data_IF_381067299922
#
_entry.id   IF_381067299922
#
_cell.length_a   1.000
_cell.length_b   1.000
_cell.length_c   1.000
_cell.angle_alpha   90.00
_cell.angle_beta   90.00
_cell.angle_gamma   90.00
#
_symmetry.space_group_name_H-M   'P 1'
#
loop_
_entity.id
_entity.type
_entity.pdbx_description
1 polymer ?
#
# COMPACT_ATOMS: atom_id res chain seq x y z
N UNK A 1 11.90 24.29 -2.27
CA UNK A 1 11.46 23.94 -3.15
C UNK A 1 11.46 22.36 -3.12
N UNK A 2 10.05 21.75 -3.09
CA UNK A 2 10.28 20.48 -3.21
C UNK A 2 9.23 19.59 -4.23
N UNK A 3 8.68 20.58 -5.53
CA UNK A 3 8.07 20.15 -6.58
C UNK A 3 8.16 19.20 -7.36
N UNK A 4 9.59 18.83 -7.48
CA UNK A 4 10.05 18.19 -8.08
C UNK A 4 10.93 16.93 -7.73
N UNK A 5 10.99 16.91 -6.44
CA UNK A 5 11.26 15.87 -5.68
C UNK A 5 10.31 15.04 -5.40
N UNK A 6 10.58 13.42 -5.18
CA UNK A 6 9.73 12.43 -5.25
C UNK A 6 9.49 12.50 -3.16
N UNK A 7 8.40 12.24 -4.05
CA UNK A 7 7.87 11.85 -1.69
C UNK A 7 7.40 9.92 -1.33
N UNK A 8 8.07 9.89 -0.82
CA UNK A 8 7.71 8.35 -0.38
C UNK A 8 7.58 8.52 0.79
N UNK A 9 6.25 7.82 0.66
CA UNK A 9 5.63 7.68 2.83
C UNK A 9 5.73 6.23 2.79
N UNK A 10 6.35 5.59 3.80
CA UNK A 10 6.54 4.76 4.48
C UNK A 10 5.84 4.21 5.72
N UNK A 11 5.31 3.45 5.67
CA UNK A 11 4.61 2.55 6.91
C UNK A 11 4.96 1.43 7.49
N UNK A 12 4.49 1.30 8.56
CA UNK A 12 4.66 -0.30 9.28
C UNK A 12 3.49 -1.09 9.17
N UNK A 13 3.16 -2.00 8.99
CA UNK A 13 1.85 -3.06 9.43
C UNK A 13 0.55 -2.59 8.74
N UNK A 14 0.68 -1.77 7.77
CA UNK A 14 -0.83 -0.89 7.64
C UNK A 14 -1.47 -1.37 6.17
N UNK A 15 -0.84 -2.50 5.55
CA UNK A 15 -1.33 -3.30 4.58
C UNK A 15 -1.15 -4.91 4.63
N UNK A 16 -1.97 -5.64 4.28
CA UNK A 16 -1.90 -7.20 4.20
C UNK A 16 -1.57 -7.49 2.59
N UNK A 17 -0.91 -8.03 2.79
CA UNK A 17 -0.13 -8.84 1.24
C UNK A 17 -0.10 -10.27 0.94
N UNK A 18 -0.85 -10.87 1.97
CA UNK A 18 -1.05 -12.46 2.15
C UNK A 18 -2.15 -12.89 3.31
N UNK A 19 -2.85 -13.74 3.23
CA UNK A 19 -3.92 -14.56 4.07
C UNK A 19 -2.61 -14.43 5.70
N UNK A 20 -1.63 -14.68 5.29
CA UNK A 20 -0.86 -14.99 6.86
C UNK A 20 -0.26 -13.68 7.73
N UNK A 21 -0.46 -12.62 6.34
CA UNK A 21 -0.12 -10.97 7.06
C UNK A 21 -1.15 -9.91 7.55
N UNK A 22 -1.34 -10.13 8.66
CA UNK A 22 -2.43 -9.76 9.21
C UNK A 22 -2.13 -7.94 9.05
N UNK A 23 -2.86 -7.42 8.76
CA UNK A 23 -2.69 -5.55 9.09
C UNK A 23 -3.04 -5.06 10.65
N UNK A 24 -1.90 -4.54 11.20
CA UNK A 24 -2.15 -4.23 12.77
C UNK A 24 -2.39 -2.81 13.11
N UNK A 25 -2.02 -2.20 12.06
CA UNK A 25 -2.03 -0.79 12.18
C UNK A 25 -3.04 0.09 10.87
N UNK A 26 -4.41 -0.01 11.56
CA UNK A 26 -5.52 0.62 10.78
C UNK A 26 -5.22 2.17 10.21
N UNK A 27 -5.16 2.98 11.22
CA UNK A 27 -4.87 4.48 11.17
C UNK A 27 -3.54 4.99 10.27
N UNK A 28 -2.77 4.02 9.82
CA UNK A 28 -1.73 4.18 8.59
C UNK A 28 -2.62 3.39 7.67
N UNK A 29 -3.11 2.49 7.59
CA UNK A 29 -3.67 1.73 5.91
C UNK A 29 -4.73 3.06 5.73
N UNK A 30 -5.33 4.56 6.22
CA UNK A 30 -6.12 5.75 5.80
C UNK A 30 -4.92 6.26 4.89
N UNK A 31 -3.88 6.07 5.31
CA UNK A 31 -2.69 6.87 4.86
C UNK A 31 -2.58 6.39 3.27
N UNK A 32 -2.58 5.06 3.13
CA UNK A 32 -2.64 4.78 1.73
C UNK A 32 -3.63 4.94 0.45
N UNK A 33 -5.19 5.35 1.08
CA UNK A 33 -6.10 5.59 0.45
C UNK A 33 -5.83 7.54 0.11
N UNK A 34 -5.45 8.02 1.13
CA UNK A 34 -5.17 9.74 1.04
C UNK A 34 -4.40 9.51 -0.02
N UNK A 35 -2.89 8.82 0.29
CA UNK A 35 -1.96 9.46 -1.14
C UNK A 35 -2.52 8.77 -2.47
N UNK A 36 -3.02 8.09 -2.60
CA UNK A 36 -3.74 7.17 -4.04
C UNK A 36 -4.53 8.52 -4.54
N UNK A 37 -5.65 8.86 -3.63
CA UNK A 37 -6.26 9.82 -4.12
C UNK A 37 -5.55 11.15 -4.38
N UNK A 38 -4.50 11.69 -3.66
CA UNK A 38 -3.39 12.71 -4.09
C UNK A 38 -3.15 12.13 -5.21
N UNK A 39 -2.02 10.91 -6.10
CA UNK A 39 -1.13 10.79 -7.10
C UNK A 39 -2.51 11.39 -8.28
N UNK A 40 -4.00 10.77 -7.67
CA UNK A 40 -4.96 11.16 -9.12
C UNK A 40 -5.11 12.77 -9.35
N UNK A 41 -5.25 13.27 -8.14
CA UNK A 41 -5.39 14.78 -8.09
C UNK A 41 -3.98 15.54 -8.67
N UNK A 42 -2.92 14.63 -8.24
CA UNK A 42 -1.37 15.58 -8.82
C UNK A 42 -0.83 14.52 -9.52
N UNK A 43 -0.86 14.45 -10.67
CA UNK A 43 -0.20 13.56 -11.67
C UNK A 43 0.93 14.19 -11.99
N UNK A 44 1.47 15.30 -11.84
CA UNK A 44 2.49 15.96 -12.18
C UNK A 44 4.15 15.73 -11.02
N UNK A 45 3.11 14.90 -9.73
CA UNK A 45 4.38 14.83 -8.83
C UNK A 45 4.18 13.32 -8.26
N UNK A 46 5.62 12.81 -8.19
CA UNK A 46 5.95 11.20 -7.93
C UNK A 46 5.71 11.17 -6.73
N UNK A 47 4.59 10.26 -5.98
CA UNK A 47 4.80 10.24 -4.55
C UNK A 47 4.58 8.52 -5.06
N UNK A 48 5.12 7.79 -3.87
CA UNK A 48 5.17 6.56 -3.40
C UNK A 48 4.73 6.14 -2.07
N UNK A 49 4.51 5.05 -1.75
CA UNK A 49 4.11 3.91 -1.07
C UNK A 49 4.92 2.65 -0.35
N UNK A 50 5.43 2.93 0.19
CA UNK A 50 6.35 1.67 0.71
C UNK A 50 5.62 1.15 2.40
N UNK A 51 5.25 0.32 2.62
CA UNK A 51 4.75 -0.98 4.10
C UNK A 51 5.74 -1.44 4.33
N UNK A 52 6.47 -1.81 5.41
CA UNK A 52 7.32 -2.44 6.31
C UNK A 52 6.75 -3.44 6.87
N UNK A 53 7.26 -4.31 6.99
CA UNK A 53 6.32 -5.47 8.24
C UNK A 53 7.03 -5.42 9.68
N UNK A 54 6.71 -6.23 10.83
CA UNK A 54 7.02 -5.90 11.85
C UNK A 54 8.45 -5.76 11.89
N UNK A 55 8.69 -5.66 12.97
CA UNK A 55 10.63 -5.61 13.65
C UNK A 55 11.50 -5.03 12.71
N UNK A 56 13.04 -4.78 12.54
CA UNK A 56 14.05 -4.54 12.09
C UNK A 56 13.75 -4.52 10.26
N UNK A 57 13.60 -3.51 9.79
CA UNK A 57 13.69 -3.82 8.23
C UNK A 57 14.94 -3.94 7.82
N UNK A 58 14.95 -4.54 6.58
CA UNK A 58 16.43 -4.77 6.10
C UNK A 58 16.48 -3.31 5.02
N UNK A 59 17.29 -2.30 5.99
CA UNK A 59 17.58 -0.95 5.02
C UNK A 59 18.06 -0.62 4.16
N UNK A 60 19.05 -2.14 3.68
CA UNK A 60 19.92 -1.92 1.97
C UNK A 60 18.48 -2.40 1.11
N UNK A 61 17.98 -3.51 1.47
CA UNK A 61 16.60 -3.65 1.03
C UNK A 61 15.73 -2.41 0.67
N UNK A 62 15.15 -1.89 1.48
CA UNK A 62 14.62 -0.20 1.51
C UNK A 62 15.32 0.83 1.08
N UNK A 63 16.50 0.48 0.72
CA UNK A 63 17.47 1.65 -0.35
C UNK A 63 17.13 1.13 -1.34
N UNK A 64 17.49 0.38 -1.65
CA UNK A 64 17.29 -0.25 -3.28
C UNK A 64 16.27 -0.13 -4.04
N UNK A 65 15.02 -0.77 -3.12
CA UNK A 65 13.81 -0.31 -3.74
C UNK A 65 13.32 1.40 -3.72
N UNK A 66 13.49 2.25 -3.27
CA UNK A 66 13.68 3.60 -3.00
C UNK A 66 14.20 4.45 -4.40
N UNK A 67 15.90 4.13 -4.15
CA UNK A 67 16.35 3.94 -5.73
C UNK A 67 16.23 3.78 -6.94
N UNK A 68 15.90 2.36 -7.08
CA UNK A 68 14.91 1.38 -8.02
C UNK A 68 13.81 2.45 -8.85
N UNK A 69 12.54 2.93 -7.71
CA UNK A 69 11.84 3.55 -8.60
C UNK A 69 10.86 2.81 -9.15
N UNK A 70 9.71 3.12 -9.82
CA UNK A 70 8.73 2.35 -10.92
C UNK A 70 8.07 2.11 -10.18
N UNK A 71 7.42 1.64 -9.19
CA UNK A 71 6.51 0.94 -8.59
C UNK A 71 6.00 1.89 -7.61
N UNK A 72 3.76 2.82 -7.89
CA UNK A 72 3.73 3.45 -7.12
C UNK A 72 3.38 3.17 -5.24
N UNK A 73 3.87 1.32 -5.16
CA UNK A 73 2.92 1.14 -4.52
C UNK A 73 4.08 -0.26 -4.06
N UNK A 74 4.50 -0.41 -2.74
CA UNK A 74 4.84 -1.77 -2.20
C UNK A 74 4.87 -1.93 -1.36
N UNK A 75 5.11 -3.43 -0.69
CA UNK A 75 5.67 -4.21 0.60
C UNK A 75 6.35 -4.52 0.43
N UNK A 76 7.10 -4.34 2.04
CA UNK A 76 8.51 -4.90 2.08
C UNK A 76 8.31 -6.17 2.90
N UNK A 77 8.56 -7.36 3.37
CA UNK A 77 8.69 -8.34 4.15
C UNK A 77 10.05 -9.18 4.41
N UNK A 78 10.43 -9.33 5.21
CA UNK A 78 11.99 -9.77 5.09
C UNK A 78 12.65 -8.89 4.24
N UNK A 79 12.89 -10.02 3.21
CA UNK A 79 13.63 -9.98 2.02
C UNK A 79 12.68 -9.87 0.58
N UNK A 80 11.60 -9.86 0.70
CA UNK A 80 10.66 -10.11 -0.22
C UNK A 80 9.93 -8.59 -0.23
N UNK A 81 9.88 -8.15 -1.73
CA UNK A 81 9.19 -7.03 -2.15
C UNK A 81 7.93 -7.63 -2.95
N UNK A 82 6.91 -6.69 -2.62
CA UNK A 82 5.61 -7.64 -3.31
C UNK A 82 4.87 -6.53 -4.23
N UNK A 83 4.21 -6.24 -5.03
CA UNK A 83 3.62 -4.79 -5.72
C UNK A 83 2.05 -5.46 -5.44
N UNK A 84 0.97 -4.40 -5.45
CA UNK A 84 0.08 -5.00 -5.46
C UNK A 84 -0.62 -4.95 -7.05
N UNK A 85 -1.46 -5.58 -7.71
CA UNK A 85 -2.04 -5.74 -8.20
C UNK A 85 -3.54 -6.26 -8.60
N UNK A 86 -4.94 -5.30 -8.95
CA UNK A 86 -5.75 -5.80 -9.26
C UNK A 86 -6.10 -6.94 -10.04
N UNK A 87 -7.02 -7.94 -9.78
CA UNK A 87 -7.16 -9.07 -10.53
C UNK A 87 -8.50 -9.92 -10.27
N UNK A 88 -9.20 -10.46 -11.22
CA UNK A 88 -10.51 -10.78 -11.27
C UNK A 88 -10.37 -11.91 -10.25
N UNK A 89 -11.74 -12.18 -9.51
CA UNK A 89 -11.80 -13.13 -8.29
C UNK A 89 -12.27 -14.42 -9.29
N UNK A 90 -11.72 -15.62 -9.30
CA UNK A 90 -12.11 -16.73 -9.70
C UNK A 90 -12.88 -17.61 -8.97
N UNK A 91 -13.35 -17.11 -7.57
CA UNK A 91 -14.24 -17.74 -6.52
C UNK A 91 -15.93 -17.05 -7.23
N UNK A 92 -16.72 -17.49 -7.60
CA UNK A 92 -18.11 -16.94 -7.00
C UNK A 92 -18.25 -16.80 -5.30
N UNK A 93 -17.60 -15.54 -5.54
CA UNK A 93 -17.86 -14.99 -3.67
C UNK A 93 -19.66 -14.76 -4.35
N UNK A 94 -20.65 -15.13 -3.42
CA UNK A 94 -21.95 -14.69 -2.90
C UNK A 94 -21.80 -13.10 -2.82
N UNK A 95 -22.22 -12.77 -3.91
CA UNK A 95 -22.26 -11.33 -3.84
C UNK A 95 -22.76 -10.65 -2.97
N UNK A 96 -21.71 -9.57 -2.62
CA UNK A 96 -22.32 -8.96 -1.11
C UNK A 96 -23.38 -8.45 -0.86
N UNK A 97 -24.48 -9.05 -0.64
CA UNK A 97 -26.02 -8.95 -0.30
C UNK A 97 -25.97 -8.15 0.71
N UNK A 98 -26.43 -6.68 -0.09
CA UNK A 98 -27.00 -5.78 0.99
C UNK A 98 -28.12 -6.34 1.84
N UNK A 99 -27.78 -6.13 2.90
CA UNK A 99 -29.05 -6.39 4.17
C UNK A 99 -30.25 -5.81 3.87
N UNK A 100 -31.31 -6.40 4.07
CA UNK A 100 -32.64 -6.48 3.75
C UNK A 100 -32.93 -4.85 4.36
N UNK A 101 -32.69 -4.97 5.39
CA UNK A 101 -33.09 -3.55 6.04
C UNK A 101 -31.81 -2.77 6.50
N UNK A 102 -32.46 -1.16 5.56
CA UNK A 102 -31.13 -0.06 5.90
C UNK A 102 -31.25 0.61 7.50
N UNK A 103 -30.04 0.24 8.12
CA UNK A 103 -30.21 1.32 8.80
C UNK A 103 -28.56 1.43 9.89
N UNK A 104 -27.83 1.62 8.23
CA UNK A 104 -26.09 2.46 8.22
C UNK A 104 -26.70 3.89 8.25
#
# INVERSE_FOLDING_TARGET
RLQGAELVWITRDAVSSSPDDQMENWAHAAVWGMVRTARTEQPERVLRLIDLGPGTPDFRLLARVIETGGEPECVLRGESVRVPRARPTVEEVDALVLPDEGSW
#
